data_IF_109668865092
#
_entry.id   IF_109668865092
#
_cell.length_a   1.000
_cell.length_b   1.000
_cell.length_c   1.000
_cell.angle_alpha   90.00
_cell.angle_beta   90.00
_cell.angle_gamma   90.00
#
_symmetry.space_group_name_H-M   'P 1'
#
loop_
_entity.id
_entity.type
_entity.pdbx_description
1 polymer ?
#
# COMPACT_ATOMS: atom_id res chain seq x y z
N UNK A 1 4.13 -18.12 3.76
CA UNK A 1 5.34 -16.92 3.00
C UNK A 1 4.62 -15.49 2.98
N UNK A 2 5.55 -14.71 3.54
CA UNK A 2 5.46 -13.34 4.44
C UNK A 2 5.30 -13.06 2.83
N UNK A 3 4.55 -11.30 2.45
CA UNK A 3 4.75 -10.39 1.58
C UNK A 3 6.35 -10.29 1.39
N UNK A 4 6.62 -10.03 2.16
CA UNK A 4 8.30 -9.63 1.33
C UNK A 4 8.79 -10.58 0.83
N UNK A 5 8.47 -11.77 1.29
CA UNK A 5 9.30 -13.51 0.59
C UNK A 5 8.73 -12.90 -1.32
N UNK A 6 6.98 -12.62 -1.21
CA UNK A 6 6.60 -12.69 -2.41
C UNK A 6 7.23 -11.20 -3.22
N UNK A 7 7.47 -10.39 -3.20
CA UNK A 7 8.44 -9.50 -3.27
C UNK A 7 9.65 -9.33 -3.80
N UNK A 8 10.58 -9.92 -2.99
CA UNK A 8 11.87 -10.85 -3.53
C UNK A 8 11.80 -11.61 -4.75
N UNK A 9 10.51 -12.66 -4.55
CA UNK A 9 10.74 -13.30 -5.60
C UNK A 9 9.82 -12.50 -6.91
N UNK A 10 9.10 -11.79 -6.74
CA UNK A 10 8.68 -10.50 -7.91
C UNK A 10 9.50 -10.22 -8.17
N UNK A 11 10.23 -9.59 -7.78
CA UNK A 11 11.61 -8.91 -8.26
C UNK A 11 12.64 -9.29 -8.55
N UNK A 12 13.26 -10.53 -8.46
CA UNK A 12 14.09 -12.41 -9.14
C UNK A 12 13.16 -12.69 -10.58
N UNK A 13 11.90 -12.48 -10.26
CA UNK A 13 11.04 -12.75 -11.55
C UNK A 13 10.94 -11.83 -12.94
N UNK A 14 11.46 -11.66 -13.92
CA UNK A 14 11.57 -11.07 -15.24
C UNK A 14 10.62 -10.33 -15.77
N UNK A 15 9.46 -11.37 -15.19
CA UNK A 15 8.01 -11.22 -15.80
C UNK A 15 7.06 -10.75 -14.64
N UNK A 16 7.75 -9.89 -13.62
CA UNK A 16 6.53 -9.55 -12.87
C UNK A 16 7.00 -8.03 -13.03
N UNK A 17 5.62 -6.78 -12.46
CA UNK A 17 6.14 -5.58 -12.54
C UNK A 17 6.69 -5.21 -11.97
N UNK A 18 7.35 -5.93 -10.40
CA UNK A 18 8.34 -5.47 -9.54
C UNK A 18 9.54 -4.73 -10.03
N UNK A 19 9.84 -3.94 -9.93
CA UNK A 19 11.29 -3.79 -10.56
C UNK A 19 11.68 -2.96 -9.31
N UNK A 20 13.42 -3.70 -8.70
CA UNK A 20 14.19 -2.99 -8.10
C UNK A 20 14.20 -1.23 -8.01
N UNK A 21 13.95 -0.78 -9.11
CA UNK A 21 13.72 0.56 -9.17
C UNK A 21 12.40 1.07 -8.81
N UNK A 22 11.28 0.33 -9.04
CA UNK A 22 10.06 0.70 -8.46
C UNK A 22 9.74 0.79 -6.64
N UNK A 23 10.52 -0.20 -6.61
CA UNK A 23 10.01 -0.24 -4.77
C UNK A 23 11.24 1.06 -4.56
N UNK A 24 12.48 1.01 -4.83
CA UNK A 24 13.34 2.18 -4.54
C UNK A 24 12.48 3.20 -4.86
N UNK A 25 11.78 3.29 -5.59
CA UNK A 25 10.83 4.73 -5.92
C UNK A 25 9.90 4.67 -4.89
N UNK A 26 9.13 3.65 -4.35
CA UNK A 26 8.37 3.58 -3.31
C UNK A 26 8.58 3.88 -1.85
N UNK A 27 10.41 3.43 -1.64
CA UNK A 27 10.67 3.73 -0.20
C UNK A 27 11.33 5.43 -0.50
N UNK A 28 12.11 6.16 -1.40
CA UNK A 28 11.86 7.00 -1.47
C UNK A 28 10.58 8.10 -1.33
N UNK A 29 9.88 7.98 -1.56
CA UNK A 29 8.93 8.57 -1.78
C UNK A 29 7.92 8.40 -0.28
N UNK A 30 8.53 7.37 0.18
CA UNK A 30 8.18 7.23 1.54
C UNK A 30 9.03 8.29 2.54
N UNK A 31 10.01 8.21 2.40
CA UNK A 31 11.09 8.70 3.03
C UNK A 31 10.99 10.34 2.79
N UNK A 32 10.54 10.47 1.74
CA UNK A 32 10.43 12.16 1.05
C UNK A 32 9.11 12.63 2.02
N UNK A 33 8.15 12.08 2.17
CA UNK A 33 6.85 12.50 2.61
C UNK A 33 7.11 12.59 4.41
N UNK A 34 7.79 11.15 5.02
CA UNK A 34 8.60 11.64 6.48
C UNK A 34 8.96 12.75 6.23
N UNK A 35 10.19 12.70 5.86
CA UNK A 35 10.76 14.56 5.67
C UNK A 35 9.93 15.78 5.43
N UNK A 36 9.11 15.71 4.26
CA UNK A 36 8.72 16.97 4.42
C UNK A 36 6.82 17.30 5.18
N UNK A 37 6.47 16.25 5.66
CA UNK A 37 5.44 16.32 7.26
C UNK A 37 6.38 16.04 8.68
N UNK A 38 7.60 16.17 8.60
CA UNK A 38 8.42 15.55 9.91
C UNK A 38 7.96 14.88 10.52
N UNK A 39 7.35 13.54 9.83
CA UNK A 39 7.26 12.18 9.95
C UNK A 39 8.56 11.34 10.47
N UNK A 40 8.85 10.75 11.90
CA UNK A 40 9.22 9.78 12.11
C UNK A 40 9.32 8.61 11.64
N UNK A 41 9.97 7.91 12.04
CA UNK A 41 9.74 6.45 10.81
C UNK A 41 8.97 5.50 11.79
N UNK A 42 8.40 5.70 13.21
CA UNK A 42 7.43 4.75 13.89
C UNK A 42 5.79 5.65 13.09
N UNK A 43 5.81 6.60 13.55
CA UNK A 43 4.55 7.75 12.85
C UNK A 43 4.52 7.23 11.31
N UNK A 44 5.26 6.92 10.28
CA UNK A 44 5.44 6.72 9.03
C UNK A 44 4.97 5.43 8.74
N UNK A 45 5.39 4.45 9.73
CA UNK A 45 4.85 2.98 9.85
C UNK A 45 3.74 2.69 10.61
N UNK A 46 3.27 3.38 11.20
CA UNK A 46 1.60 3.02 12.05
C UNK A 46 0.81 4.12 10.59
N UNK A 47 1.17 5.32 10.21
CA UNK A 47 0.65 5.87 9.15
C UNK A 47 0.39 4.61 7.58
N UNK A 48 1.59 4.04 7.33
CA UNK A 48 1.53 3.09 5.86
C UNK A 48 0.38 1.58 6.54
N UNK A 49 0.67 1.33 7.86
CA UNK A 49 0.03 -0.16 8.23
C UNK A 49 -1.37 0.51 8.74
N UNK A 50 -1.87 1.42 9.10
CA UNK A 50 -3.18 2.02 9.31
C UNK A 50 -3.99 1.64 7.85
N UNK A 51 -3.37 2.86 7.16
CA UNK A 51 -3.82 3.04 5.55
C UNK A 51 -3.56 1.88 4.91
N UNK A 52 -2.50 0.90 5.11
CA UNK A 52 -2.44 -0.60 4.22
C UNK A 52 -3.62 -1.19 4.80
N UNK A 53 -4.43 -1.14 6.47
CA UNK A 53 -5.04 -2.23 6.99
C UNK A 53 -6.52 -2.01 5.64
N UNK A 54 -6.47 -0.26 6.44
CA UNK A 54 -8.03 -0.05 5.29
C UNK A 54 -8.03 -0.08 3.87
N UNK A 55 -7.01 0.24 2.85
CA UNK A 55 -6.83 -0.16 1.76
C UNK A 55 -7.20 -1.87 1.61
N UNK A 56 -6.90 -2.50 2.09
CA UNK A 56 -6.54 -3.81 2.60
C UNK A 56 -8.67 -3.95 2.84
N UNK A 57 -9.26 -3.77 3.44
CA UNK A 57 -10.43 -4.11 4.10
C UNK A 57 -11.40 -3.70 2.93
N UNK A 58 -11.08 -2.55 2.07
CA UNK A 58 -11.65 -1.92 1.44
C UNK A 58 -11.07 -2.79 -0.30
N UNK A 59 -10.57 -3.18 -0.39
CA UNK A 59 -10.12 -4.26 -1.79
C UNK A 59 -11.02 -5.18 -1.24
N UNK A 60 -10.54 -6.47 0.13
CA UNK A 60 -11.41 -7.18 0.60
C UNK A 60 -13.15 -7.17 0.20
N UNK A 61 -13.91 -5.98 0.45
CA UNK A 61 -14.65 -5.62 0.43
C UNK A 61 -15.02 -5.71 -1.07
N UNK A 62 -14.11 -4.80 -1.86
CA UNK A 62 -14.64 -4.81 -3.39
C UNK A 62 -14.41 -6.19 -4.08
N UNK A 63 -13.44 -7.33 -3.57
CA UNK A 63 -13.50 -8.30 -4.59
C UNK A 63 -14.87 -9.00 -3.81
N UNK A 64 -15.30 -9.02 -2.97
CA UNK A 64 -16.19 -9.67 -2.64
C UNK A 64 -17.86 -9.54 -2.97
N UNK A 65 -17.52 -8.04 -3.10
CA UNK A 65 -19.00 -7.79 -3.84
C UNK A 65 -18.96 -7.60 -5.54
N UNK A 66 -17.84 -7.05 -5.97
CA UNK A 66 -17.56 -6.65 -7.57
C UNK A 66 -16.74 -8.03 -8.44
N UNK A 67 -16.25 -8.87 -7.31
CA UNK A 67 -14.75 -9.58 -7.85
C UNK A 67 -13.74 -9.45 -7.72
N UNK A 68 -12.76 -10.34 -7.84
CA UNK A 68 -11.07 -10.27 -7.71
C UNK A 68 -10.45 -8.93 -8.87
N UNK A 69 -11.01 -9.48 -10.39
CA UNK A 69 -11.14 -8.62 -11.14
C UNK A 69 -11.59 -7.45 -10.97
N UNK A 70 -12.08 -6.73 -10.27
CA UNK A 70 -12.20 -5.37 -9.90
C UNK A 70 -11.51 -4.68 -9.34
N UNK A 71 -11.16 -5.23 -8.03
CA UNK A 71 -10.00 -4.99 -7.10
C UNK A 71 -8.67 -4.87 -7.81
N UNK A 72 -8.12 -5.77 -8.74
CA UNK A 72 -7.28 -5.68 -9.28
C UNK A 72 -7.05 -4.53 -10.52
N UNK A 73 -8.06 -4.35 -11.12
CA UNK A 73 -8.38 -3.47 -11.65
C UNK A 73 -8.29 -1.55 -11.09
N UNK A 74 -8.79 -1.71 -9.76
CA UNK A 74 -8.59 -0.95 -8.74
C UNK A 74 -7.09 -0.51 -8.38
N UNK A 75 -6.63 -1.42 -8.42
CA UNK A 75 -5.18 -1.12 -7.97
C UNK A 75 -3.83 -0.52 -9.51
N UNK A 76 -4.47 -1.70 -10.37
CA UNK A 76 -3.64 -0.69 -11.93
C UNK A 76 -4.29 0.30 -11.83
N UNK A 77 -5.46 1.22 -11.66
CA UNK A 77 -5.65 2.05 -12.49
C UNK A 77 -5.45 3.36 -11.29
N UNK A 78 -5.33 3.03 -10.20
CA UNK A 78 -5.33 3.75 -9.17
C UNK A 78 -3.30 3.84 -8.49
N UNK A 79 -2.47 2.79 -8.76
CA UNK A 79 -1.43 2.72 -8.72
C UNK A 79 -0.48 4.49 -9.03
N UNK A 80 0.29 4.46 -8.44
CA UNK A 80 1.83 5.39 -8.98
C UNK A 80 2.41 5.74 -7.56
N UNK A 81 2.68 6.77 -7.73
CA UNK A 81 3.71 7.59 -7.11
C UNK A 81 3.89 9.02 -7.08
N UNK A 82 2.71 9.46 -7.66
CA UNK A 82 1.78 10.60 -7.59
C UNK A 82 0.65 11.03 -6.32
N UNK A 83 0.20 12.48 -6.14
CA UNK A 83 -0.83 12.59 -5.41
C UNK A 83 -2.10 12.13 -6.25
N UNK A 84 -3.45 10.79 -5.48
CA UNK A 84 -4.31 10.68 -6.30
C UNK A 84 -5.57 10.87 -5.58
N UNK A 85 -6.08 11.81 -4.99
CA UNK A 85 -7.25 12.12 -4.27
C UNK A 85 -8.51 10.85 -4.80
N UNK A 86 -8.56 10.86 -6.16
CA UNK A 86 -9.28 9.81 -6.12
C UNK A 86 -9.43 8.70 -6.16
N UNK A 87 -8.35 8.45 -6.02
CA UNK A 87 -7.90 6.68 -5.31
C UNK A 87 -8.12 6.23 -4.02
N UNK A 88 -8.34 7.62 -3.14
CA UNK A 88 -9.16 7.65 -2.02
C UNK A 88 -10.25 7.70 -1.91
N UNK A 89 -10.91 8.25 -2.36
CA UNK A 89 -12.30 8.34 -2.89
C UNK A 89 -13.18 7.19 -3.27
N UNK A 90 -12.03 6.45 -4.27
CA UNK A 90 -12.32 5.19 -5.11
C UNK A 90 -12.75 3.88 -4.19
N UNK A 91 -11.32 3.83 -3.04
CA UNK A 91 -11.54 2.64 -1.97
C UNK A 91 -12.01 2.95 -0.82
N UNK A 92 -11.59 4.44 -0.42
CA UNK A 92 -12.69 4.54 1.06
C UNK A 92 -14.31 5.72 0.92
N UNK A 93 -15.16 4.80 1.49
CA UNK A 93 -16.53 5.62 1.84
C UNK A 93 -16.10 6.94 2.69
N UNK A 94 -17.02 7.76 2.47
CA UNK A 94 -16.55 8.70 3.25
C UNK A 94 -16.81 8.41 5.21
N UNK A 95 -17.24 7.67 5.14
CA UNK A 95 -17.93 7.23 6.88
C UNK A 95 -16.25 6.15 7.32
N UNK A 96 -15.49 5.68 6.10
CA UNK A 96 -14.27 4.60 6.45
C UNK A 96 -13.31 5.55 6.54
N UNK A 97 -13.22 6.53 5.72
CA UNK A 97 -12.45 8.16 6.10
C UNK A 97 -12.13 8.50 7.08
N UNK A 98 -13.21 8.95 7.77
CA UNK A 98 -13.52 9.82 9.00
C UNK A 98 -12.80 8.82 10.12
N UNK A 99 -13.22 7.75 10.44
CA UNK A 99 -12.74 6.47 10.77
C UNK A 99 -11.63 6.31 10.79
N UNK A 100 -11.14 6.19 9.44
CA UNK A 100 -9.72 6.02 9.21
C UNK A 100 -8.75 7.49 9.59
N UNK A 101 -9.05 8.61 9.58
CA UNK A 101 -8.29 10.00 10.09
C UNK A 101 -8.56 9.70 11.61
N UNK A 102 -9.87 9.21 12.26
CA UNK A 102 -9.40 9.11 14.02
C UNK A 102 -8.42 8.65 14.02
N UNK A 103 -8.57 7.11 13.85
CA UNK A 103 -7.16 5.92 14.37
C UNK A 103 -6.01 6.49 14.13
N UNK A 104 -5.72 7.31 12.72
CA UNK A 104 -4.52 7.53 12.49
C UNK A 104 -4.28 9.16 13.73
N UNK A 105 -5.27 9.77 13.59
CA UNK A 105 -4.71 10.55 15.03
C UNK A 105 -4.59 10.52 16.30
N UNK A 106 -5.48 9.29 16.24
CA UNK A 106 -5.22 8.81 17.56
C UNK A 106 -4.00 7.80 17.66
N UNK A 107 -3.16 7.10 17.14
CA UNK A 107 -2.21 6.41 17.07
C UNK A 107 -1.04 7.11 16.38
N UNK A 108 -0.55 8.20 15.56
CA UNK A 108 -0.12 8.99 14.98
C UNK A 108 0.33 10.28 15.92
N UNK A 109 -0.28 10.82 16.48
CA UNK A 109 -0.62 12.22 17.08
C UNK A 109 -0.78 13.32 15.97
N UNK A 110 -0.62 13.02 15.08
CA UNK A 110 -0.97 13.92 13.80
C UNK A 110 -2.23 14.61 13.92
N UNK A 111 -2.76 15.86 13.18
CA UNK A 111 -3.94 16.87 12.85
C UNK A 111 -4.19 15.90 11.79
N UNK A 112 -5.64 15.55 12.24
CA UNK A 112 -6.51 15.52 10.92
C UNK A 112 -6.30 16.48 9.63
N UNK A 113 -6.00 17.25 9.43
CA UNK A 113 -5.83 18.28 8.45
C UNK A 113 -4.50 17.60 7.56
N UNK A 114 -3.27 17.51 8.10
CA UNK A 114 -1.96 16.95 7.85
C UNK A 114 -2.39 15.31 7.16
N UNK A 115 -2.69 14.77 7.83
CA UNK A 115 -3.48 13.27 7.47
C UNK A 115 -4.45 13.02 6.16
N UNK A 116 -4.92 14.47 5.92
CA UNK A 116 -6.06 14.70 4.74
C UNK A 116 -4.73 15.05 4.04
N UNK A 117 -4.02 15.21 3.83
CA UNK A 117 -2.63 15.81 2.89
C UNK A 117 -2.13 14.73 2.28
N UNK A 118 -1.57 13.92 3.47
CA UNK A 118 -0.98 12.46 2.87
C UNK A 118 -1.71 11.35 2.48
N UNK A 119 -3.11 11.72 2.90
CA UNK A 119 -4.01 10.51 2.53
C UNK A 119 -3.58 10.37 0.81
N UNK A 120 -3.63 11.05 -0.44
CA UNK A 120 -3.92 11.26 -1.38
C UNK A 120 -2.56 11.09 -1.63
N UNK A 121 -1.31 10.80 -1.24
CA UNK A 121 0.33 11.00 -1.47
C UNK A 121 0.35 9.08 -1.01
N UNK A 122 -0.08 9.18 0.26
CA UNK A 122 0.17 7.45 0.74
C UNK A 122 -0.58 6.06 0.36
N UNK A 123 -1.72 6.37 -0.01
CA UNK A 123 -2.74 5.04 -0.85
C UNK A 123 -2.70 4.98 -2.00
N UNK A 124 -2.44 6.03 -2.94
CA UNK A 124 -1.43 5.72 -4.20
C UNK A 124 -0.22 4.67 -4.28
N UNK A 125 0.84 5.01 -3.39
CA UNK A 125 2.37 4.48 -3.20
C UNK A 125 1.69 3.11 -2.39
N UNK A 126 0.96 2.96 -1.32
CA UNK A 126 0.15 1.74 -0.96
C UNK A 126 -0.10 0.62 -2.10
N UNK A 127 -1.14 1.28 -3.27
CA UNK A 127 -1.47 0.43 -4.29
C UNK A 127 -0.32 -0.05 -5.50
N UNK A 128 0.79 0.91 -5.60
CA UNK A 128 1.84 0.68 -6.49
C UNK A 128 2.81 -0.28 -6.02
N UNK A 129 2.74 -0.27 -4.51
CA UNK A 129 2.96 -1.59 -3.86
C UNK A 129 2.63 -2.88 -4.20
N UNK A 130 1.26 -2.56 -4.54
CA UNK A 130 0.78 -4.10 -4.39
C UNK A 130 0.82 -4.48 -6.33
N UNK A 131 0.66 -3.15 -7.08
CA UNK A 131 0.56 -3.26 -8.45
C UNK A 131 2.19 -4.71 -8.82
N UNK A 132 2.86 -3.87 -7.84
CA UNK A 132 4.36 -4.90 -8.25
C UNK A 132 4.22 -6.03 -8.27
N UNK A 133 3.61 -6.71 -7.65
CA UNK A 133 3.48 -8.29 -7.98
C UNK A 133 2.54 -8.64 -8.80
N UNK A 134 1.72 -7.61 -9.52
CA UNK A 134 1.29 -8.05 -11.27
C UNK A 134 2.75 -8.40 -11.99
N UNK A 135 1.88 -9.02 -12.91
CA UNK A 135 2.61 -9.57 -14.05
C UNK A 135 2.66 -8.98 -15.02
N UNK A 136 3.52 -8.63 -15.63
CA UNK A 136 4.15 -7.62 -17.27
C UNK A 136 2.97 -8.49 -18.06
N UNK A 137 3.04 -9.41 -18.48
CA UNK A 137 2.27 -9.70 -19.14
C UNK A 137 0.58 -10.00 -19.46
N UNK A 138 0.46 -10.52 -17.97
CA UNK A 138 -0.65 -10.63 -17.33
C UNK A 138 -1.15 -10.39 -16.32
N UNK A 139 -1.88 -8.79 -16.25
CA UNK A 139 -1.67 -7.99 -15.14
C UNK A 139 -3.06 -8.47 -14.37
N UNK A 140 -3.87 -8.82 -15.12
CA UNK A 140 -5.35 -9.61 -14.77
C UNK A 140 -5.60 -10.95 -14.10
N UNK A 141 -4.50 -11.77 -14.45
CA UNK A 141 -4.61 -12.99 -14.08
C UNK A 141 -3.51 -13.89 -13.57
N UNK A 142 -2.57 -12.96 -12.57
CA UNK A 142 -1.77 -13.54 -11.37
C UNK A 142 -1.42 -11.81 -10.64
N UNK A 143 -1.64 -11.78 -9.38
CA UNK A 143 -0.67 -10.57 -8.74
C UNK A 143 -0.78 -11.35 -6.98
N UNK A 144 0.41 -12.31 -7.15
CA UNK A 144 0.51 -13.02 -5.53
C UNK A 144 0.84 -11.64 -4.60
N UNK A 145 0.94 -10.76 -4.87
CA UNK A 145 1.51 -9.94 -3.85
C UNK A 145 0.10 -9.18 -2.99
N UNK A 146 -0.68 -8.85 -4.34
CA UNK A 146 -2.47 -8.21 -3.83
C UNK A 146 -2.57 -9.48 -3.01
N UNK A 147 -2.55 -10.78 -3.62
CA UNK A 147 -3.43 -11.91 -2.89
C UNK A 147 -3.23 -12.15 -1.52
N UNK A 148 -2.16 -12.44 -1.29
CA UNK A 148 -1.54 -12.67 0.13
C UNK A 148 -1.89 -11.02 0.88
N UNK A 149 -1.66 -9.96 0.44
CA UNK A 149 -2.46 -8.86 0.59
C UNK A 149 -3.65 -8.95 1.18
N UNK A 150 -4.81 -9.81 0.47
CA UNK A 150 -6.07 -9.56 1.03
C UNK A 150 -6.32 -10.92 1.57
N UNK A 151 -5.31 -12.14 1.90
CA UNK A 151 -5.52 -13.38 2.03
C UNK A 151 -4.75 -13.29 4.01
N UNK A 152 -3.56 -12.17 3.94
CA UNK A 152 -3.47 -12.06 5.39
C UNK A 152 -4.53 -11.65 6.05
N UNK A 153 -5.37 -12.47 7.50
CA UNK A 153 -6.48 -11.91 7.35
C UNK A 153 -6.48 -11.55 9.04
N UNK A 154 -5.43 -11.09 9.42
CA UNK A 154 -5.01 -9.81 10.92
C UNK A 154 -4.12 -11.01 12.26
N UNK A 155 -3.24 -12.34 11.46
CA UNK A 155 -2.35 -12.85 12.63
C UNK A 155 -1.82 -12.40 13.08
N UNK A 156 -1.27 -11.04 12.40
CA UNK A 156 0.51 -10.76 12.59
C UNK A 156 1.62 -11.21 11.36
N UNK A 157 0.79 -11.54 10.30
CA UNK A 157 2.35 -11.59 9.49
C UNK A 157 2.42 -10.24 8.56
N UNK A 158 3.43 -9.71 7.86
CA UNK A 158 4.47 -9.49 7.64
C UNK A 158 4.16 -8.26 6.76
N UNK A 159 3.33 -7.23 7.54
CA UNK A 159 2.57 -5.61 6.94
C UNK A 159 3.66 -5.01 5.70
N UNK A 160 3.09 -4.31 5.07
CA UNK A 160 3.71 -3.73 4.15
C UNK A 160 4.77 -2.51 4.75
N UNK A 161 4.80 -1.79 6.09
CA UNK A 161 5.62 -1.41 7.01
C UNK A 161 6.75 -2.31 7.20
N UNK A 162 6.30 -3.59 7.54
CA UNK A 162 7.85 -4.04 7.66
C UNK A 162 8.75 -5.05 6.19
N UNK A 163 7.82 -5.14 5.29
CA UNK A 163 8.28 -5.56 4.42
C UNK A 163 9.08 -4.70 3.81
N UNK A 164 8.84 -3.41 3.88
CA UNK A 164 9.84 -1.63 3.23
C UNK A 164 10.78 -1.78 4.22
N UNK A 165 10.54 -2.32 5.71
CA UNK A 165 11.69 -1.68 6.65
C UNK A 165 13.14 -3.36 6.34
N UNK A 166 12.49 -4.52 6.18
CA UNK A 166 13.34 -5.52 5.95
C UNK A 166 14.05 -5.20 4.34
N UNK A 167 13.43 -4.65 3.05
CA UNK A 167 13.90 -4.20 2.16
C UNK A 167 14.85 -2.92 1.98
N UNK A 168 14.56 -2.32 2.47
CA UNK A 168 15.51 -1.38 2.99
C UNK A 168 16.67 -1.72 3.74
N UNK A 169 16.58 -3.02 5.12
CA UNK A 169 18.19 -3.47 5.27
C UNK A 169 18.81 -4.29 4.04
N UNK A 170 18.23 -4.89 3.00
CA UNK A 170 18.70 -5.48 2.26
C UNK A 170 19.51 -4.94 1.51
N UNK A 171 18.56 -4.02 0.64
CA UNK A 171 19.24 -2.81 -0.44
C UNK A 171 20.81 -1.97 0.38
N UNK A 172 21.00 -2.10 1.24
CA UNK A 172 22.03 -1.27 1.59
C UNK A 172 23.53 -1.97 1.50
#
# INVERSE_FOLDING_TARGET
MGLFDQIISAVGSPNQMASVQNLTGIIGAVQQLGNTYGLNSETTQVLFSTVGGYVRSSLQEKQQTEGPEQAQALVNQFSGTAPNGQAVMALFSQSKLGQMVGDLVARTGLNQETIQQILPLAVPLVLNFLQAGADKLNPQLSNPVLKSFLDADGDGDVDIADAIALAGKFLK
#
